data_IF_659854100409
#
_entry.id   IF_659854100409
#
_cell.length_a   1.000
_cell.length_b   1.000
_cell.length_c   1.000
_cell.angle_alpha   90.00
_cell.angle_beta   90.00
_cell.angle_gamma   90.00
#
_symmetry.space_group_name_H-M   'P 1'
#
loop_
_entity.id
_entity.type
_entity.pdbx_description
1 polymer ?
#
# COMPACT_ATOMS: atom_id res chain seq x y z
N UNK A 1 -20.67 -2.05 11.92
CA UNK A 1 -20.27 -2.68 12.82
C UNK A 1 -19.40 -4.11 11.75
N UNK A 2 -20.38 -4.84 11.22
CA UNK A 2 -19.87 -5.69 10.37
C UNK A 2 -18.48 -5.45 9.06
N UNK A 3 -18.71 -4.67 8.73
CA UNK A 3 -17.73 -4.50 7.47
C UNK A 3 -16.59 -4.10 8.44
N UNK A 4 -16.35 -3.57 9.45
CA UNK A 4 -15.22 -3.43 10.21
C UNK A 4 -14.69 -4.41 10.57
N UNK A 5 -15.46 -5.40 11.03
CA UNK A 5 -14.85 -6.74 11.55
C UNK A 5 -13.82 -7.80 10.30
N UNK A 6 -15.35 -7.33 9.17
CA UNK A 6 -14.53 -7.83 7.68
C UNK A 6 -13.28 -7.91 7.35
N UNK A 7 -13.08 -5.97 7.16
CA UNK A 7 -12.30 -5.09 6.69
C UNK A 7 -11.03 -5.62 7.59
N UNK A 8 -10.44 -5.66 8.76
CA UNK A 8 -9.80 -5.78 10.21
C UNK A 8 -8.98 -7.51 9.44
N UNK A 9 -10.09 -8.10 9.78
CA UNK A 9 -9.93 -9.27 9.87
C UNK A 9 -9.03 -9.71 7.94
N UNK A 10 -9.68 -8.95 7.27
CA UNK A 10 -8.88 -9.14 5.61
C UNK A 10 -7.31 -8.92 5.86
N UNK A 11 -7.38 -7.53 6.48
CA UNK A 11 -6.30 -7.22 6.85
C UNK A 11 -5.18 -7.66 7.46
N UNK A 12 -5.18 -8.33 8.42
CA UNK A 12 -5.05 -9.29 9.51
C UNK A 12 -3.97 -10.36 8.52
N UNK A 13 -4.81 -11.07 7.42
CA UNK A 13 -4.62 -12.34 6.82
C UNK A 13 -3.77 -11.60 5.89
N UNK A 14 -3.43 -10.32 5.11
CA UNK A 14 -2.84 -9.67 4.07
C UNK A 14 -1.38 -9.44 4.95
N UNK A 15 -1.17 -8.72 6.01
CA UNK A 15 -0.73 -8.28 6.98
C UNK A 15 0.44 -9.42 7.53
N UNK A 16 -0.41 -10.67 7.93
CA UNK A 16 0.42 -11.76 7.90
C UNK A 16 1.36 -12.07 6.75
N UNK A 17 1.00 -12.64 5.29
CA UNK A 17 1.00 -13.24 4.58
C UNK A 17 2.30 -11.95 3.98
N UNK A 18 2.22 -10.76 3.65
CA UNK A 18 3.37 -9.97 2.68
C UNK A 18 4.25 -10.03 3.68
N UNK A 19 5.04 -9.77 4.43
CA UNK A 19 6.23 -9.69 5.23
C UNK A 19 6.98 -11.25 4.62
N UNK A 20 5.85 -12.41 4.91
CA UNK A 20 6.55 -13.53 4.51
C UNK A 20 6.71 -13.94 3.68
N UNK A 21 6.44 -13.17 2.67
CA UNK A 21 6.86 -13.66 0.82
C UNK A 21 7.94 -13.62 0.73
N UNK A 22 8.87 -12.84 1.11
CA UNK A 22 10.35 -13.19 1.01
C UNK A 22 10.78 -14.53 1.32
N UNK A 23 10.46 -15.03 2.10
CA UNK A 23 11.28 -15.97 2.76
C UNK A 23 10.46 -17.55 2.01
N UNK A 24 9.53 -17.86 2.06
CA UNK A 24 8.54 -18.33 1.05
C UNK A 24 9.18 -18.38 -0.64
N UNK A 25 9.52 -17.01 -0.74
CA UNK A 25 10.10 -16.93 -2.18
C UNK A 25 12.08 -17.26 -2.05
N UNK A 26 12.39 -17.29 -0.93
CA UNK A 26 13.86 -17.96 -0.69
C UNK A 26 13.78 -19.68 -0.87
N UNK A 27 13.12 -20.24 -0.96
CA UNK A 27 12.50 -21.93 -0.82
C UNK A 27 12.52 -22.18 -2.08
N UNK A 28 12.30 -21.21 -3.05
CA UNK A 28 12.67 -21.47 -4.60
C UNK A 28 13.54 -20.95 -5.61
N UNK A 29 13.90 -19.85 -5.37
CA UNK A 29 14.86 -19.26 -5.92
C UNK A 29 16.09 -18.36 -4.64
N UNK A 30 17.40 -18.16 -5.11
CA UNK A 30 18.09 -17.23 -4.33
C UNK A 30 18.22 -16.21 -5.07
N UNK A 31 17.55 -15.15 -4.59
CA UNK A 31 17.78 -13.58 -4.99
C UNK A 31 16.79 -12.76 -4.96
N UNK A 32 16.95 -11.25 -4.35
CA UNK A 32 16.31 -10.65 -4.44
C UNK A 32 15.26 -10.02 -5.83
N UNK A 33 15.91 -10.31 -6.73
CA UNK A 33 14.97 -9.62 -8.27
C UNK A 33 13.81 -10.77 -8.12
N UNK A 34 13.93 -12.23 -7.92
CA UNK A 34 12.65 -13.19 -7.45
C UNK A 34 12.06 -12.97 -6.48
N UNK A 35 12.03 -12.15 -5.36
CA UNK A 35 11.37 -11.56 -4.71
C UNK A 35 10.82 -10.39 -4.85
N UNK A 36 11.49 -9.55 -5.52
CA UNK A 36 11.13 -8.27 -6.22
C UNK A 36 9.84 -8.37 -7.33
N UNK A 37 10.04 -9.54 -8.30
CA UNK A 37 9.12 -10.02 -9.35
C UNK A 37 7.96 -10.89 -8.54
N UNK A 38 8.11 -11.48 -8.01
CA UNK A 38 6.80 -11.51 -7.29
C UNK A 38 5.45 -10.69 -6.67
N UNK A 39 6.57 -9.68 -6.03
CA UNK A 39 6.45 -8.32 -5.25
C UNK A 39 5.33 -7.46 -6.23
N UNK A 40 6.36 -7.41 -7.36
CA UNK A 40 5.64 -6.94 -8.88
C UNK A 40 4.34 -7.64 -8.91
N UNK A 41 4.39 -8.81 -9.68
CA UNK A 41 3.33 -9.47 -10.02
C UNK A 41 1.92 -9.25 -9.14
N UNK A 42 1.87 -9.69 -7.69
CA UNK A 42 1.22 -9.36 -6.78
C UNK A 42 0.36 -7.91 -7.38
N UNK A 43 1.21 -7.12 -7.51
CA UNK A 43 0.67 -5.55 -7.62
C UNK A 43 0.22 -5.55 -9.03
N UNK A 44 0.87 -5.93 -10.04
CA UNK A 44 0.14 -5.80 -11.00
C UNK A 44 -1.35 -6.51 -11.43
N UNK A 45 -1.47 -7.70 -10.87
CA UNK A 45 -3.17 -8.44 -10.53
C UNK A 45 -3.57 -7.75 -9.87
N UNK A 46 -3.56 -6.92 -8.92
CA UNK A 46 -3.81 -5.82 -7.81
C UNK A 46 -4.86 -4.59 -8.98
N UNK A 47 -3.65 -4.58 -9.82
CA UNK A 47 -4.07 -3.25 -10.68
C UNK A 47 -4.76 -3.46 -11.66
N UNK A 48 -4.47 -4.94 -12.33
CA UNK A 48 -6.04 -5.45 -12.86
C UNK A 48 -7.03 -5.77 -12.44
N UNK A 49 -6.57 -6.89 -11.82
CA UNK A 49 -7.98 -6.52 -10.69
C UNK A 49 -9.40 -5.57 -10.20
N UNK A 50 -8.49 -4.57 -9.49
CA UNK A 50 -9.41 -3.71 -8.71
C UNK A 50 -10.12 -3.27 -9.78
N UNK A 51 -10.09 -2.36 -11.09
CA UNK A 51 -10.95 -2.07 -11.96
C UNK A 51 -11.91 -3.13 -12.77
N UNK A 52 -11.45 -4.34 -12.39
CA UNK A 52 -12.24 -5.13 -13.16
C UNK A 52 -13.43 -5.71 -11.62
N UNK A 53 -12.71 -5.88 -10.43
CA UNK A 53 -13.84 -6.18 -9.51
C UNK A 53 -14.72 -5.19 -9.00
N UNK A 54 -14.10 -4.07 -9.46
CA UNK A 54 -14.77 -2.75 -9.34
C UNK A 54 -16.42 -2.46 -10.11
N UNK A 55 -16.10 -3.08 -11.19
CA UNK A 55 -16.96 -3.37 -12.33
C UNK A 55 -18.04 -4.17 -12.58
N UNK A 56 -17.23 -5.41 -11.69
CA UNK A 56 -18.19 -6.45 -11.21
C UNK A 56 -18.99 -6.20 -9.62
N UNK A 57 -18.45 -5.29 -8.99
CA UNK A 57 -19.61 -4.94 -7.73
C UNK A 57 -20.72 -3.27 -8.51
N UNK A 58 -20.26 -3.03 -9.47
CA UNK A 58 -21.32 -2.39 -10.08
C UNK A 58 -22.34 -2.57 -10.63
N UNK A 59 -22.45 -3.75 -10.82
CA UNK A 59 -23.18 -4.76 -12.20
C UNK A 59 -23.63 -5.95 -11.05
N UNK A 60 -23.10 -6.35 -10.17
CA UNK A 60 -23.89 -7.73 -9.35
C UNK A 60 -23.98 -7.14 -8.26
N UNK A 61 -23.92 -6.12 -7.60
CA UNK A 61 -23.92 -5.89 -6.36
C UNK A 61 -22.48 -6.12 -5.56
N UNK A 62 -22.51 -4.85 -4.32
CA UNK A 62 -21.33 -5.15 -3.15
C UNK A 62 -20.98 -6.27 -2.85
N UNK A 63 -21.71 -6.78 -2.19
CA UNK A 63 -21.94 -8.05 -1.61
C UNK A 63 -21.43 -9.33 -1.98
N UNK A 64 -21.61 -9.55 -3.00
CA UNK A 64 -21.23 -10.94 -4.20
C UNK A 64 -19.67 -10.82 -4.51
N UNK A 65 -19.42 -9.39 -4.60
CA UNK A 65 -17.69 -9.53 -4.76
C UNK A 65 -16.92 -9.02 -3.97
N UNK A 66 -17.52 -8.62 -2.66
CA UNK A 66 -16.95 -8.89 -1.57
C UNK A 66 -16.77 -10.29 -0.74
N UNK A 67 -17.08 -11.06 -0.74
CA UNK A 67 -17.48 -12.45 -0.64
C UNK A 67 -16.29 -13.27 -2.04
N UNK A 68 -16.33 -12.58 -2.77
CA UNK A 68 -15.44 -13.46 -3.78
C UNK A 68 -13.97 -13.04 -3.45
N UNK A 69 -13.70 -11.68 -2.85
CA UNK A 69 -12.69 -11.42 -2.70
C UNK A 69 -11.85 -12.51 -1.23
N UNK A 70 -12.66 -12.41 -0.48
CA UNK A 70 -12.64 -13.45 0.95
C UNK A 70 -12.24 -14.65 0.22
N UNK A 71 -12.74 -15.09 -0.36
CA UNK A 71 -12.76 -16.34 -0.59
C UNK A 71 -11.50 -16.59 -1.62
N UNK A 72 -11.41 -16.06 -2.55
CA UNK A 72 -10.17 -15.75 -3.03
C UNK A 72 -8.94 -15.44 -2.40
N UNK A 73 -9.27 -14.51 -1.37
CA UNK A 73 -7.91 -14.56 -0.19
C UNK A 73 -7.43 -15.77 0.14
N UNK A 74 -8.21 -16.47 0.96
CA UNK A 74 -8.82 -17.56 1.49
C UNK A 74 -7.98 -18.71 0.63
N UNK A 75 -8.31 -18.90 -0.60
CA UNK A 75 -7.59 -19.81 -1.61
C UNK A 75 -6.10 -19.59 -1.72
N UNK A 76 -5.83 -18.09 -2.08
CA UNK A 76 -4.50 -17.89 -2.18
C UNK A 76 -3.34 -17.91 -1.03
N UNK A 77 -4.10 -18.00 0.04
CA UNK A 77 -3.30 -18.33 1.32
C UNK A 77 -3.26 -19.80 1.56
N UNK A 78 -4.37 -20.84 1.13
CA UNK A 78 -3.97 -21.92 1.63
C UNK A 78 -3.47 -22.48 0.62
N UNK A 79 -3.28 -22.01 -1.22
CA UNK A 79 -2.14 -22.53 -1.53
C UNK A 79 -0.74 -22.11 -1.36
N UNK A 80 -0.88 -20.72 -1.01
CA UNK A 80 1.09 -20.25 -0.17
C UNK A 80 1.29 -21.21 0.81
N UNK A 81 0.18 -21.70 1.94
CA UNK A 81 0.79 -22.61 2.84
C UNK A 81 0.95 -24.02 2.42
N UNK A 82 0.24 -24.25 1.09
CA UNK A 82 0.32 -25.57 0.84
C UNK A 82 1.60 -25.91 -0.27
N UNK A 83 2.23 -24.44 -0.77
CA UNK A 83 3.32 -24.74 -2.44
C UNK A 83 4.46 -25.50 -1.23
N UNK A 84 4.70 -26.49 -2.55
CA UNK A 84 5.63 -27.42 -2.36
C UNK A 84 6.62 -27.06 -3.93
N UNK A 85 5.99 -25.78 -4.94
CA UNK A 85 6.38 -25.66 -6.28
C UNK A 85 6.62 -24.39 -6.33
N UNK A 86 7.57 -24.19 -7.04
CA UNK A 86 7.56 -22.60 -7.61
C UNK A 86 6.25 -22.27 -8.33
N UNK A 87 5.53 -23.17 -9.24
CA UNK A 87 4.42 -23.02 -10.06
C UNK A 87 3.09 -22.36 -9.09
N UNK A 88 2.81 -23.55 -7.75
CA UNK A 88 1.82 -23.09 -6.69
C UNK A 88 2.05 -22.06 -6.05
N UNK A 89 3.20 -20.93 -5.75
CA UNK A 89 3.94 -20.16 -5.13
C UNK A 89 3.00 -18.73 -5.96
N UNK A 90 3.55 -19.25 -7.42
CA UNK A 90 2.83 -18.03 -8.19
C UNK A 90 1.83 -17.97 -8.65
N UNK A 91 0.75 -19.16 -8.47
CA UNK A 91 -0.74 -19.13 -8.68
C UNK A 91 -0.92 -18.14 -7.48
N UNK A 92 -0.36 -18.53 -6.23
CA UNK A 92 -0.79 -18.11 -4.93
C UNK A 92 -1.33 -16.60 -5.24
N UNK A 93 -0.01 -16.24 -5.19
CA UNK A 93 0.25 -14.60 -5.32
C UNK A 93 -0.40 -14.27 -7.17
N UNK A 94 -0.50 -14.96 -7.57
CA UNK A 94 -1.31 -14.31 -8.74
C UNK A 94 -3.13 -13.79 -8.38
N UNK A 95 -3.30 -15.18 -7.85
CA UNK A 95 -4.83 -15.11 -7.21
C UNK A 95 -5.06 -14.21 -5.58
N UNK A 96 -4.26 -14.21 -5.12
CA UNK A 96 -4.02 -13.43 -3.84
C UNK A 96 -4.17 -11.58 -4.62
N UNK A 97 -3.20 -11.21 -5.68
CA UNK A 97 -3.19 -10.06 -6.12
C UNK A 97 -5.04 -9.80 -7.23
N UNK A 98 -5.25 -10.79 -7.98
CA UNK A 98 -6.58 -10.70 -8.48
C UNK A 98 -8.04 -10.28 -7.79
N UNK A 99 -7.51 -11.05 -6.59
CA UNK A 99 -8.86 -11.09 -5.87
C UNK A 99 -8.76 -9.70 -4.38
N UNK A 100 -7.63 -9.20 -4.55
CA UNK A 100 -6.86 -8.05 -3.76
C UNK A 100 -8.07 -6.71 -3.51
N UNK A 101 -9.48 -7.09 -3.75
CA UNK A 101 -10.68 -6.15 -4.12
C UNK A 101 -11.49 -5.44 -2.71
N UNK A 102 -11.28 -6.29 -1.63
CA UNK A 102 -12.04 -6.17 -0.64
C UNK A 102 -11.75 -4.60 0.35
N UNK A 103 -11.23 -3.86 0.56
CA UNK A 103 -11.05 -2.78 0.63
C UNK A 103 -11.87 -1.42 -0.25
N UNK A 104 -11.56 -1.16 -1.43
CA UNK A 104 -11.98 -1.10 -2.67
C UNK A 104 -13.69 -1.19 -2.19
N UNK A 105 -13.82 -2.40 -2.46
CA UNK A 105 -15.58 -2.74 -2.12
C UNK A 105 -16.11 -2.44 -0.83
N UNK A 106 -15.49 -2.51 0.46
CA UNK A 106 -15.79 -1.97 1.56
C UNK A 106 -16.23 -0.83 1.66
N UNK A 107 -14.94 -0.04 1.27
CA UNK A 107 -15.40 1.67 0.78
C UNK A 107 -16.90 2.10 -0.22
N UNK A 108 -16.75 1.48 -0.92
CA UNK A 108 -17.90 1.34 -2.14
C UNK A 108 -19.40 0.65 -1.43
N UNK A 109 -19.56 -0.12 -0.68
CA UNK A 109 -20.37 -0.61 0.56
C UNK A 109 -20.91 0.71 1.31
N UNK A 110 -19.80 1.48 1.84
CA UNK A 110 -20.08 2.52 3.00
C UNK A 110 -20.42 3.15 2.81
N UNK A 111 -20.00 3.79 1.30
CA UNK A 111 -20.70 4.74 0.26
C UNK A 111 -21.92 4.85 -0.20
N UNK A 112 -22.44 3.80 -0.24
CA UNK A 112 -23.43 3.25 -0.75
C UNK A 112 -25.18 3.01 0.26
N UNK A 113 -24.09 2.87 1.35
CA UNK A 113 -24.99 2.37 3.00
C UNK A 113 -25.16 3.63 3.66
N UNK A 114 -24.68 4.69 3.65
CA UNK A 114 -24.86 5.58 4.71
C UNK A 114 -24.76 7.02 3.83
N UNK A 115 -25.36 7.98 4.77
CA UNK A 115 -25.90 9.17 4.52
C UNK A 115 -24.15 10.19 4.27
N UNK A 116 -24.58 11.20 3.66
CA UNK A 116 -23.61 12.05 3.30
C UNK A 116 -22.33 12.50 4.54
N UNK A 117 -23.11 12.87 5.46
CA UNK A 117 -22.80 12.98 6.97
C UNK A 117 -22.41 12.49 7.87
N UNK A 118 -22.35 10.67 7.70
CA UNK A 118 -22.28 9.87 8.35
C UNK A 118 -21.02 8.97 7.90
N UNK A 119 -20.67 8.95 6.43
CA UNK A 119 -20.26 8.66 5.31
C UNK A 119 -18.54 9.06 5.56
N UNK A 120 -18.36 9.73 6.30
CA UNK A 120 -16.33 10.23 6.63
C UNK A 120 -16.27 9.07 7.64
N UNK A 121 -17.27 9.10 8.94
CA UNK A 121 -17.25 8.22 10.16
C UNK A 121 -17.04 6.79 9.69
N UNK A 122 -18.07 6.62 8.73
CA UNK A 122 -17.78 5.11 7.86
C UNK A 122 -16.63 4.78 7.73
N UNK A 123 -15.97 5.73 6.60
CA UNK A 123 -14.13 5.57 5.76
C UNK A 123 -13.51 5.52 6.60
N UNK A 124 -13.66 6.25 8.33
CA UNK A 124 -12.81 6.35 9.19
C UNK A 124 -12.79 5.33 9.81
N UNK A 125 -13.84 4.73 10.46
CA UNK A 125 -13.69 3.30 10.71
C UNK A 125 -13.17 1.60 9.88
N UNK A 126 -13.13 2.12 8.66
CA UNK A 126 -12.52 1.34 7.72
C UNK A 126 -11.06 1.66 7.48
N UNK A 127 -10.24 3.04 7.65
CA UNK A 127 -9.53 3.24 7.69
C UNK A 127 -8.50 2.20 9.06
N UNK A 128 -9.25 2.69 9.92
CA UNK A 128 -9.07 1.86 11.59
C UNK A 128 -8.73 0.57 11.39
N UNK A 129 -9.58 0.14 10.92
CA UNK A 129 -9.73 -1.47 10.68
C UNK A 129 -8.65 -1.90 10.24
N UNK A 130 -8.00 -1.04 9.08
CA UNK A 130 -6.57 -1.41 8.18
C UNK A 130 -5.35 -0.80 8.64
N UNK A 131 -5.49 0.04 9.36
CA UNK A 131 -4.34 0.23 10.40
C UNK A 131 -4.22 -0.66 11.57
N UNK A 132 -5.02 -0.99 12.62
CA UNK A 132 -5.11 -2.45 13.33
C UNK A 132 -4.73 -4.06 12.57
N UNK A 133 -5.09 -4.26 11.17
CA UNK A 133 -4.98 -5.06 10.84
C UNK A 133 -3.20 -5.38 10.57
N UNK A 134 -3.21 -4.32 9.77
CA UNK A 134 -1.47 -4.12 9.30
C UNK A 134 -0.59 -4.60 10.56
N UNK A 135 -1.27 -3.97 11.96
CA UNK A 135 -0.18 -4.34 13.33
C UNK A 135 -0.66 -5.31 13.71
N UNK A 136 -1.78 -5.70 13.87
CA UNK A 136 -2.01 -7.16 14.45
C UNK A 136 -1.16 -8.25 13.47
N UNK A 137 -1.48 -8.37 12.12
CA UNK A 137 -1.30 -9.00 11.27
C UNK A 137 0.66 -9.64 10.91
N UNK A 138 1.45 -8.84 10.91
CA UNK A 138 2.46 -8.94 10.99
C UNK A 138 3.36 -9.69 12.65
N UNK A 139 2.33 -9.45 13.99
CA UNK A 139 2.78 -9.42 14.90
C UNK A 139 2.52 -11.65 14.77
N UNK A 140 1.18 -11.56 14.47
CA UNK A 140 0.45 -12.93 14.50
C UNK A 140 1.83 -13.72 13.66
N UNK A 141 1.71 -12.94 12.49
CA UNK A 141 2.76 -14.12 11.52
C UNK A 141 4.00 -14.46 12.27
N UNK A 142 4.43 -13.47 13.13
CA UNK A 142 5.79 -14.00 13.58
C UNK A 142 5.77 -14.70 14.31
N UNK A 143 4.78 -15.17 15.56
CA UNK A 143 4.40 -15.86 16.36
C UNK A 143 4.02 -17.33 15.39
N UNK A 144 3.45 -16.71 15.06
CA UNK A 144 2.86 -18.48 14.04
C UNK A 144 4.04 -19.00 13.51
N UNK A 145 4.85 -18.56 12.90
CA UNK A 145 5.95 -18.79 11.92
C UNK A 145 6.82 -19.27 13.01
N UNK A 146 7.06 -19.30 14.47
CA UNK A 146 7.93 -20.29 15.40
C UNK A 146 7.88 -21.77 15.09
N UNK A 147 6.30 -22.21 14.63
CA UNK A 147 6.34 -23.44 14.46
C UNK A 147 6.58 -23.89 12.98
N UNK A 148 6.58 -22.99 11.90
CA UNK A 148 6.64 -23.67 10.94
C UNK A 148 6.48 -22.00 10.17
N UNK A 149 7.28 -22.18 8.32
CA UNK A 149 6.83 -21.24 7.41
C UNK A 149 4.98 -21.20 7.11
N UNK A 150 4.95 -22.33 7.47
CA UNK A 150 3.59 -22.80 6.37
C UNK A 150 2.34 -22.14 7.39
N UNK A 151 2.60 -22.43 8.89
CA UNK A 151 1.49 -21.75 9.55
C UNK A 151 0.75 -20.56 9.60
N UNK A 152 2.07 -19.40 9.40
CA UNK A 152 1.15 -18.64 8.95
C UNK A 152 -0.01 -17.96 7.97
N UNK A 153 0.26 -18.97 7.11
CA UNK A 153 -0.66 -19.01 5.68
C UNK A 153 -1.52 -19.51 5.76
N UNK A 154 -1.62 -20.76 6.66
CA UNK A 154 -2.33 -21.92 7.04
C UNK A 154 -3.61 -20.87 7.98
N UNK A 155 -3.08 -19.85 8.94
CA UNK A 155 -3.85 -19.39 9.72
C UNK A 155 -4.64 -18.54 9.06
N UNK A 156 -4.01 -17.83 8.18
CA UNK A 156 -4.41 -16.43 7.47
C UNK A 156 -5.78 -17.21 6.50
N UNK A 157 -5.43 -17.92 5.90
CA UNK A 157 -6.48 -18.79 4.67
C UNK A 157 -7.82 -19.13 6.07
N UNK A 158 -7.41 -20.34 6.82
CA UNK A 158 -8.58 -20.32 7.73
C UNK A 158 -9.36 -19.08 8.55
N UNK A 159 -8.64 -18.23 8.67
CA UNK A 159 -9.00 -16.71 8.49
C UNK A 159 -9.70 -16.05 8.02
N UNK A 160 -9.27 -15.64 6.85
CA UNK A 160 -10.07 -15.45 5.65
C UNK A 160 -11.48 -16.37 5.11
N UNK A 161 -11.57 -17.78 5.20
CA UNK A 161 -12.85 -18.66 4.94
C UNK A 161 -14.18 -18.05 6.14
N UNK A 162 -12.86 -18.16 7.75
CA UNK A 162 -14.47 -17.80 8.43
C UNK A 162 -14.64 -16.52 8.01
N UNK A 163 -14.23 -15.47 7.79
CA UNK A 163 -14.69 -14.29 7.72
C UNK A 163 -15.53 -13.93 6.19
N UNK A 164 -15.25 -15.13 5.09
CA UNK A 164 -16.32 -15.47 4.14
C UNK A 164 -17.48 -15.81 4.92
N UNK A 165 -17.37 -16.68 5.49
CA UNK A 165 -18.83 -17.52 6.11
C UNK A 165 -19.35 -16.28 6.89
N UNK A 166 -18.49 -15.56 7.85
CA UNK A 166 -19.10 -14.60 8.41
C UNK A 166 -20.38 -13.55 7.57
N UNK A 167 -19.05 -13.10 6.59
CA UNK A 167 -19.80 -12.05 5.44
C UNK A 167 -20.80 -12.75 4.78
N UNK A 168 -20.72 -13.70 4.36
CA UNK A 168 -21.67 -14.81 3.72
C UNK A 168 -23.38 -14.61 4.63
N UNK A 169 -23.10 -14.73 6.14
CA UNK A 169 -24.24 -15.12 6.94
C UNK A 169 -24.85 -13.55 7.19
N UNK A 170 -24.19 -12.62 7.38
CA UNK A 170 -24.28 -11.54 8.29
C UNK A 170 -24.48 -10.29 7.04
N UNK A 171 -23.76 -10.03 6.24
CA UNK A 171 -23.55 -8.93 5.12
C UNK A 171 -24.74 -8.90 4.20
N UNK A 172 -25.94 -8.21 4.54
CA UNK A 172 -26.67 -7.43 3.65
C UNK A 172 -26.32 -7.08 2.07
N UNK A 173 -26.89 -7.28 1.11
CA UNK A 173 -26.70 -6.17 -0.01
C UNK A 173 -27.27 -4.86 0.20
N UNK A 174 -25.78 -3.67 -0.30
CA UNK A 174 -26.15 -2.01 0.19
C UNK A 174 -26.48 -1.88 -1.62
N UNK A 175 -25.93 -2.33 -2.81
CA UNK A 175 -26.14 -1.79 -4.12
C UNK A 175 -27.65 -2.24 -4.85
N UNK A 176 -28.58 -1.20 -4.37
CA UNK A 176 -29.69 -1.67 -5.10
C UNK A 176 -30.51 -1.99 -6.37
N UNK A 177 -30.97 -3.14 -6.81
CA UNK A 177 -31.09 -3.39 -8.15
C UNK A 177 -30.90 -2.91 -9.62
N UNK A 178 -31.74 -1.54 -9.16
CA UNK A 178 -32.12 -0.74 -10.19
C UNK A 178 -31.01 0.68 -10.18
N UNK A 179 -29.61 0.88 -9.07
CA UNK A 179 -28.68 1.20 -9.65
C UNK A 179 -27.83 0.67 -9.94
N UNK A 180 -27.82 -0.51 -10.40
CA UNK A 180 -26.67 -1.29 -11.13
C UNK A 180 -26.48 -0.91 -12.62
N UNK A 181 -25.40 -0.52 -12.68
CA UNK A 181 -24.77 -0.22 -14.17
C UNK A 181 -24.18 -0.68 -15.21
N UNK A 182 -24.49 -1.08 -16.44
CA UNK A 182 -23.65 -2.17 -17.00
C UNK A 182 -22.49 -1.02 -17.64
N UNK A 183 -21.45 -0.98 -16.94
CA UNK A 183 -20.19 -0.21 -17.48
C UNK A 183 -19.36 -1.28 -18.03
N UNK A 184 -18.96 -1.67 -19.35
CA UNK A 184 -18.10 -2.12 -19.95
C UNK A 184 -16.72 -1.97 -19.48
N UNK A 185 -16.53 -3.33 -19.04
CA UNK A 185 -15.11 -3.39 -18.99
C UNK A 185 -13.68 -2.80 -19.32
N UNK A 186 -14.24 -2.83 -20.53
CA UNK A 186 -12.82 -2.07 -21.74
C UNK A 186 -12.83 -0.20 -21.46
N UNK A 187 -13.90 0.03 -20.36
CA UNK A 187 -13.69 1.43 -20.31
C UNK A 187 -12.71 1.98 -18.75
N UNK A 188 -12.66 0.55 -18.18
CA UNK A 188 -12.09 0.68 -17.04
C UNK A 188 -10.57 0.34 -17.37
N UNK A 189 -9.65 1.29 -18.63
CA UNK A 189 -8.64 1.12 -18.41
C UNK A 189 -7.60 1.82 -17.47
N UNK A 190 -6.64 1.55 -16.31
CA UNK A 190 -5.92 2.33 -15.40
C UNK A 190 -5.00 3.06 -16.38
N UNK A 191 -4.53 2.44 -17.47
CA UNK A 191 -3.44 2.90 -18.05
C UNK A 191 -3.78 4.33 -18.57
N UNK A 192 -4.84 4.75 -18.76
CA UNK A 192 -6.02 6.16 -20.36
C UNK A 192 -6.13 7.04 -18.56
N UNK A 193 -6.16 6.32 -17.49
CA UNK A 193 -6.27 7.36 -16.13
C UNK A 193 -4.81 7.91 -16.02
N UNK A 194 -3.58 7.28 -16.33
CA UNK A 194 -2.49 7.89 -15.58
C UNK A 194 -2.39 8.99 -17.33
N UNK A 195 -2.33 8.24 -18.00
CA UNK A 195 -1.81 9.46 -19.38
C UNK A 195 -3.21 10.59 -19.16
N UNK A 196 -4.15 10.93 -18.70
CA UNK A 196 -4.30 11.82 -18.37
C UNK A 196 -4.13 12.91 -17.33
N UNK A 197 -3.94 12.23 -16.12
CA UNK A 197 -3.37 13.08 -15.07
C UNK A 197 -2.20 13.70 -15.55
N UNK A 198 -1.31 12.76 -15.86
CA UNK A 198 0.30 13.38 -16.31
C UNK A 198 0.05 14.90 -17.11
N UNK A 199 -1.24 14.92 -17.81
CA UNK A 199 -1.48 16.58 -18.84
C UNK A 199 -1.88 17.21 -17.43
N UNK A 200 -2.37 17.16 -16.47
CA UNK A 200 -2.68 18.21 -15.61
C UNK A 200 -1.26 19.15 -15.15
N UNK A 201 -1.01 20.06 -15.59
CA UNK A 201 0.07 21.30 -15.87
C UNK A 201 0.57 21.58 -14.53
N UNK A 202 -0.97 22.02 -13.67
CA UNK A 202 -0.51 22.80 -11.99
C UNK A 202 -0.34 21.60 -11.32
N UNK A 203 -0.23 20.82 -11.33
CA UNK A 203 -0.22 19.02 -10.50
C UNK A 203 0.90 18.57 -10.74
N UNK A 204 1.87 18.64 -12.44
CA UNK A 204 2.62 17.46 -12.42
C UNK A 204 3.61 17.00 -11.96
N UNK A 205 4.22 18.26 -11.21
CA UNK A 205 5.64 18.34 -10.72
C UNK A 205 5.20 17.69 -9.47
N UNK A 206 3.98 17.71 -8.58
CA UNK A 206 3.94 16.61 -7.19
C UNK A 206 3.46 15.64 -8.06
N UNK A 207 2.54 15.14 -8.74
CA UNK A 207 2.08 13.53 -8.81
C UNK A 207 3.97 13.02 -9.30
N UNK A 208 4.79 13.68 -9.74
CA UNK A 208 6.07 13.36 -10.45
C UNK A 208 6.59 12.66 -8.43
N UNK A 209 6.56 13.87 -7.78
CA UNK A 209 7.24 13.24 -6.40
C UNK A 209 6.28 12.17 -5.84
N UNK A 210 4.87 12.39 -5.87
CA UNK A 210 4.18 11.05 -5.61
C UNK A 210 4.77 9.63 -6.06
N UNK A 211 5.10 9.59 -7.35
CA UNK A 211 5.86 8.56 -7.93
C UNK A 211 6.88 8.20 -7.44
N UNK A 212 7.52 8.92 -7.57
CA UNK A 212 9.23 9.01 -7.07
C UNK A 212 9.12 8.58 -5.13
N UNK A 213 8.57 9.11 -4.10
CA UNK A 213 8.32 8.63 -2.78
C UNK A 213 7.73 7.22 -3.16
N UNK A 214 6.51 7.36 -3.55
CA UNK A 214 6.13 5.70 -3.52
C UNK A 214 6.86 4.71 -4.36
N UNK A 215 7.89 4.74 -4.61
CA UNK A 215 8.86 4.32 -5.39
C UNK A 215 9.83 3.46 -4.77
N UNK A 216 10.26 4.45 -3.64
CA UNK A 216 11.15 4.71 -2.86
C UNK A 216 10.74 3.65 -1.50
N UNK A 217 9.20 3.70 -1.16
CA UNK A 217 8.51 3.20 -0.42
C UNK A 217 8.52 1.89 -0.71
N UNK A 218 7.51 1.53 -2.19
CA UNK A 218 7.87 0.09 -2.56
C UNK A 218 8.77 -1.41 -2.47
N UNK A 219 9.90 -0.43 -2.78
CA UNK A 219 11.54 -0.94 -3.16
C UNK A 219 11.77 -1.15 -1.59
N UNK A 220 11.77 -0.14 -0.54
CA UNK A 220 11.80 -0.26 0.78
C UNK A 220 11.15 -1.57 1.65
N UNK A 221 9.95 -1.67 1.09
CA UNK A 221 9.10 -2.65 2.45
C UNK A 221 8.93 -4.16 1.28
N UNK A 222 9.45 -3.80 0.38
CA UNK A 222 9.62 -5.79 -0.62
C UNK A 222 10.79 -6.11 -0.26
N UNK A 223 12.06 -5.21 -0.04
CA UNK A 223 13.17 -5.92 0.86
C UNK A 223 13.97 -5.87 1.56
N UNK A 224 13.13 -5.59 2.40
CA UNK A 224 13.36 -5.06 3.75
C UNK A 224 13.50 -6.64 4.56
N UNK A 225 12.82 -7.74 4.78
CA UNK A 225 13.10 -9.19 4.92
C UNK A 225 14.03 -9.30 4.58
N UNK A 226 14.80 -9.58 3.20
CA UNK A 226 15.71 -9.84 2.45
C UNK A 226 16.84 -8.81 3.24
N UNK A 227 17.34 -7.60 3.45
CA UNK A 227 18.18 -6.83 3.60
C UNK A 227 18.63 -7.20 5.10
N UNK A 228 17.48 -7.19 5.88
CA UNK A 228 17.30 -7.72 7.26
C UNK A 228 18.19 -9.25 7.63
N UNK A 229 17.64 -9.68 6.84
CA UNK A 229 18.72 -11.12 7.01
C UNK A 229 19.82 -11.06 6.98
N UNK A 230 20.22 -10.63 5.25
CA UNK A 230 21.70 -10.66 4.78
C UNK A 230 22.63 -10.03 5.61
N UNK A 231 22.16 -8.84 6.36
CA UNK A 231 23.46 -7.63 6.71
C UNK A 231 23.12 -8.25 8.25
N UNK A 232 21.55 -9.16 9.81
CA UNK A 232 21.90 -8.75 10.81
C UNK A 232 21.41 -10.25 11.17
N UNK A 233 21.59 -11.23 10.28
CA UNK A 233 20.57 -12.35 10.74
C UNK A 233 19.38 -12.80 11.15
N UNK A 234 19.13 -11.78 10.40
CA UNK A 234 17.36 -11.54 11.19
C UNK A 234 16.39 -12.41 10.35
N UNK A 235 15.86 -13.41 10.96
CA UNK A 235 14.86 -14.54 10.68
C UNK A 235 13.37 -14.13 10.26
N UNK A 236 12.37 -15.03 10.10
CA UNK A 236 11.10 -14.55 9.78
C UNK A 236 10.10 -13.51 11.07
N UNK A 237 10.74 -13.97 12.36
CA UNK A 237 9.94 -13.67 13.78
C UNK A 237 10.36 -12.15 14.36
N UNK A 238 11.53 -12.25 14.02
CA UNK A 238 12.41 -10.84 14.07
C UNK A 238 12.35 -9.56 12.75
N UNK A 239 11.97 -10.13 11.92
CA UNK A 239 10.81 -9.29 10.45
C UNK A 239 9.72 -8.77 11.45
N UNK A 240 8.94 -9.87 11.58
CA UNK A 240 7.95 -9.91 11.85
C UNK A 240 7.43 -8.77 13.45
N UNK A 241 8.02 -8.99 13.97
CA UNK A 241 7.57 -7.87 15.47
C UNK A 241 8.37 -6.68 14.82
N UNK A 242 9.41 -6.06 13.97
CA UNK A 242 9.77 -4.98 13.29
C UNK A 242 8.76 -4.32 12.42
N UNK A 243 7.96 -5.05 11.67
CA UNK A 243 6.93 -4.58 10.71
C UNK A 243 5.23 -3.87 11.83
N UNK A 244 5.15 -5.57 12.66
CA UNK A 244 4.32 -4.69 13.95
C UNK A 244 4.95 -3.69 14.27
N UNK A 245 5.56 -3.27 15.11
CA UNK A 245 6.46 -1.79 15.65
C UNK A 245 6.27 -0.70 14.39
N UNK A 246 6.46 -1.37 12.80
CA UNK A 246 6.65 0.28 11.91
C UNK A 246 5.18 0.29 11.83
N UNK A 247 3.91 -0.78 12.27
CA UNK A 247 2.42 -0.04 12.03
C UNK A 247 2.16 0.53 12.98
N UNK A 248 2.80 0.06 14.68
CA UNK A 248 2.28 1.09 15.42
C UNK A 248 2.91 2.42 15.10
N UNK A 249 4.15 3.16 14.71
CA UNK A 249 4.98 4.03 14.70
C UNK A 249 4.01 4.68 13.54
N UNK A 250 3.71 4.01 12.55
CA UNK A 250 2.58 4.95 11.18
C UNK A 250 1.14 5.03 11.86
N UNK A 251 0.50 4.36 13.14
CA UNK A 251 -0.72 4.70 13.57
C UNK A 251 -0.23 5.70 14.18
N UNK A 252 0.54 6.10 15.47
CA UNK A 252 1.09 6.70 16.10
C UNK A 252 0.80 8.39 15.35
N UNK A 253 1.48 8.52 14.22
CA UNK A 253 1.66 9.23 13.35
C UNK A 253 0.28 10.05 12.67
N UNK A 254 -0.20 8.61 11.81
CA UNK A 254 -1.27 9.51 10.85
C UNK A 254 -2.38 9.64 11.31
N UNK A 255 -2.77 8.93 13.19
CA UNK A 255 -3.78 8.88 14.19
C UNK A 255 -3.87 10.08 14.56
N UNK A 256 -2.44 10.32 15.25
CA UNK A 256 -2.05 11.31 16.14
C UNK A 256 -1.50 13.02 16.11
N UNK A 257 -0.26 12.62 15.35
CA UNK A 257 0.65 13.81 14.90
C UNK A 257 0.08 14.31 14.01
N UNK A 258 -0.26 14.32 12.78
CA UNK A 258 -0.34 15.02 11.99
C UNK A 258 -1.74 15.88 12.10
N UNK A 259 -2.78 15.11 12.88
CA UNK A 259 -3.48 16.53 13.21
C UNK A 259 -3.45 17.16 14.32
N UNK A 260 -2.24 17.18 15.39
CA UNK A 260 -1.77 18.10 15.99
C UNK A 260 -0.73 18.95 15.16
N UNK A 261 0.25 18.94 13.93
CA UNK A 261 1.11 19.32 13.57
C UNK A 261 0.76 20.47 12.41
N UNK A 262 -0.12 19.60 11.46
CA UNK A 262 -1.18 20.13 10.29
C UNK A 262 -1.34 21.53 10.28
N UNK A 263 -2.44 22.28 11.78
CA UNK A 263 -2.57 23.47 12.39
C UNK A 263 -1.46 24.44 12.53
N UNK A 264 -0.34 23.46 13.52
CA UNK A 264 0.93 24.75 13.23
C UNK A 264 1.69 25.34 12.15
N UNK A 265 1.43 23.98 11.52
CA UNK A 265 2.95 24.53 10.46
C UNK A 265 2.90 24.90 9.09
N UNK A 266 1.57 23.70 8.64
CA UNK A 266 1.30 24.15 7.33
C UNK A 266 1.47 22.50 6.49
N UNK A 267 0.20 22.26 5.50
CA UNK A 267 0.77 21.00 4.62
C UNK A 267 2.33 21.47 4.27
N UNK A 268 2.56 22.42 3.66
CA UNK A 268 4.06 22.93 2.83
C UNK A 268 5.36 22.28 3.85
N UNK A 269 4.98 22.74 4.80
CA UNK A 269 6.55 22.40 5.73
C UNK A 269 6.28 21.27 6.39
N UNK A 270 4.71 20.71 6.57
CA UNK A 270 5.08 18.80 6.96
C UNK A 270 5.52 17.90 5.38
N UNK A 271 5.38 18.66 4.60
CA UNK A 271 5.75 17.59 3.11
C UNK A 271 6.99 17.84 3.21
N UNK A 272 7.49 18.78 2.87
CA UNK A 272 9.14 19.34 3.02
C UNK A 272 9.68 18.59 3.96
N UNK A 273 9.56 18.95 5.62
CA UNK A 273 10.51 18.20 6.64
C UNK A 273 10.07 16.85 6.85
N UNK A 274 9.09 15.89 5.93
CA UNK A 274 8.98 14.50 5.76
C UNK A 274 9.44 14.10 4.63
N UNK A 275 9.94 14.94 3.60
CA UNK A 275 10.58 14.36 2.37
C UNK A 275 11.93 14.15 3.45
N UNK A 276 12.29 15.51 3.73
CA UNK A 276 13.84 15.16 3.80
C UNK A 276 14.05 14.25 5.30
N UNK A 277 13.17 13.90 6.41
CA UNK A 277 13.13 13.04 7.29
C UNK A 277 13.06 11.74 6.08
N UNK A 278 12.27 11.26 5.56
CA UNK A 278 12.58 10.03 4.63
C UNK A 278 13.86 9.57 3.78
N UNK A 279 14.47 10.77 3.03
CA UNK A 279 15.62 10.77 2.63
C UNK A 279 17.01 10.43 3.17
N UNK A 280 17.01 11.09 4.63
CA UNK A 280 18.00 11.25 5.62
C UNK A 280 17.90 9.35 6.47
N UNK A 281 16.62 9.25 6.68
CA UNK A 281 16.56 7.91 7.14
C UNK A 281 16.94 6.53 6.40
N UNK A 282 16.64 6.79 5.16
CA UNK A 282 16.68 5.80 3.77
C UNK A 282 18.13 5.27 3.92
N UNK A 283 18.80 6.48 3.66
CA UNK A 283 20.11 7.02 3.93
C UNK A 283 20.83 6.01 5.32
N UNK A 284 20.07 6.31 6.39
CA UNK A 284 20.54 5.83 7.75
C UNK A 284 20.68 4.41 7.63
N UNK A 285 19.42 3.73 7.04
CA UNK A 285 19.14 2.36 7.21
C UNK A 285 19.97 1.60 6.18
N UNK A 286 20.75 2.24 4.95
CA UNK A 286 21.37 1.89 3.82
C UNK A 286 23.06 1.30 5.22
N UNK A 287 23.21 2.72 5.67
CA UNK A 287 24.74 2.41 6.65
C UNK A 287 24.54 2.30 7.89
N UNK A 288 23.51 1.92 8.44
CA UNK A 288 23.27 1.31 9.80
C UNK A 288 24.03 -0.16 10.36
N UNK A 289 24.61 0.04 11.10
CA UNK A 289 25.77 -1.33 12.30
C UNK A 289 25.09 -2.19 12.38
N UNK A 290 24.25 -1.81 13.14
CA UNK A 290 23.02 -2.81 13.82
C UNK A 290 21.78 -2.68 13.48
N UNK A 291 21.10 -3.82 14.18
CA UNK A 291 19.65 -4.41 13.81
C UNK A 291 18.77 -3.44 15.16
N UNK A 292 19.65 -3.41 16.02
CA UNK A 292 18.66 -2.66 16.93
C UNK A 292 18.57 -0.88 16.63
N UNK A 293 19.65 -0.40 16.22
CA UNK A 293 19.54 0.98 15.47
C UNK A 293 18.26 1.40 14.47
N UNK A 294 17.80 -0.06 13.58
CA UNK A 294 16.64 0.25 12.91
C UNK A 294 15.57 0.87 13.49
N UNK A 295 15.11 0.55 14.67
CA UNK A 295 14.23 0.85 15.13
C UNK A 295 13.86 2.28 15.26
N UNK A 296 14.86 2.79 16.35
CA UNK A 296 14.47 4.44 16.14
C UNK A 296 14.73 4.93 13.80
N UNK A 297 15.36 4.58 13.98
CA UNK A 297 15.82 5.47 12.15
C UNK A 297 14.44 5.00 11.60
N UNK A 298 13.62 3.76 11.70
CA UNK A 298 12.29 3.44 11.03
C UNK A 298 10.95 4.20 11.55
N UNK A 299 11.12 4.03 12.81
CA UNK A 299 10.25 5.18 12.83
C UNK A 299 10.29 6.31 13.31
N UNK A 300 11.23 7.16 12.63
CA UNK A 300 11.75 8.36 12.36
C UNK A 300 11.03 8.24 10.79
N UNK A 301 11.36 7.58 10.12
CA UNK A 301 11.24 7.40 8.56
C UNK A 301 9.26 6.99 8.54
N UNK A 302 8.82 6.33 8.86
CA UNK A 302 7.51 6.37 9.35
C UNK A 302 6.84 7.46 9.71
N UNK A 303 7.84 8.42 10.56
CA UNK A 303 6.86 9.77 10.88
C UNK A 303 6.96 10.96 9.74
N UNK A 304 8.25 10.42 8.88
CA UNK A 304 8.33 11.26 7.67
C UNK A 304 7.39 11.31 6.19
N UNK A 305 7.15 9.39 6.55
CA UNK A 305 6.20 8.83 5.37
C UNK A 305 4.46 9.42 5.67
N UNK A 306 4.67 9.53 7.39
CA UNK A 306 3.44 9.83 7.96
C UNK A 306 2.53 11.10 7.74
N UNK A 307 3.78 12.24 7.24
CA UNK A 307 3.73 13.28 7.39
C UNK A 307 3.72 13.75 5.34
N UNK A 308 4.70 13.14 5.02
CA UNK A 308 4.48 13.30 3.34
C UNK A 308 3.50 12.93 2.56
N UNK A 309 3.05 11.69 2.89
CA UNK A 309 1.84 11.71 2.10
C UNK A 309 1.19 12.12 2.17
N UNK A 310 0.06 12.61 3.56
CA UNK A 310 -1.24 13.22 3.58
C UNK A 310 -1.11 14.69 3.03
N UNK A 311 0.25 15.69 3.12
CA UNK A 311 0.37 16.73 2.86
C UNK A 311 0.37 16.57 1.31
N UNK A 312 1.01 15.81 0.69
CA UNK A 312 1.28 15.73 -0.70
C UNK A 312 -0.22 15.57 -1.49
N UNK A 313 -0.85 15.19 -1.19
CA UNK A 313 -2.17 14.62 -1.21
C UNK A 313 -2.90 15.92 -0.99
N UNK A 314 -3.11 16.08 0.05
CA UNK A 314 -3.98 17.52 0.55
C UNK A 314 -3.60 19.14 -0.14
N UNK A 315 -2.35 18.72 -0.89
CA UNK A 315 -1.68 20.59 -1.52
C UNK A 315 -2.16 19.92 -3.14
N UNK A 316 -1.83 18.67 -3.89
CA UNK A 316 -2.54 18.28 -4.99
C UNK A 316 -3.92 18.30 -5.09
N UNK A 317 -4.79 17.50 -4.03
CA UNK A 317 -6.53 18.05 -4.40
C UNK A 317 -6.44 19.31 -4.30
N UNK A 318 -6.25 20.41 -3.05
CA UNK A 318 -6.35 22.00 -3.37
C UNK A 318 -6.42 22.87 -4.34
N UNK A 319 -5.19 22.29 -5.28
CA UNK A 319 -5.32 22.66 -6.39
C UNK A 319 -5.85 22.55 -7.59
N UNK A 320 -6.70 21.28 -7.17
CA UNK A 320 -7.51 20.53 -8.31
C UNK A 320 -9.10 20.93 -7.84
N UNK A 321 -9.34 21.77 -9.16
CA UNK A 321 -11.38 21.85 -9.28
C UNK A 321 -12.10 20.68 -9.23
N UNK A 322 -12.94 20.59 -8.36
CA UNK A 322 -13.97 19.88 -7.74
C UNK A 322 -14.53 19.31 -8.40
N UNK A 323 -14.71 19.94 -9.88
CA UNK A 323 -14.86 18.80 -11.64
C UNK A 323 -14.14 17.64 -11.71
N UNK A 324 -12.59 18.30 -11.26
CA UNK A 324 -11.76 17.20 -11.68
C UNK A 324 -10.89 16.12 -10.48
N UNK A 325 -11.41 16.20 -9.37
CA UNK A 325 -11.04 15.09 -8.12
C UNK A 325 -11.40 14.11 -8.53
N UNK A 326 -12.36 13.68 -9.51
CA UNK A 326 -12.51 11.85 -9.46
C UNK A 326 -11.41 11.45 -10.29
N UNK A 327 -11.21 12.55 -11.68
CA UNK A 327 -9.61 12.14 -12.13
C UNK A 327 -8.70 12.04 -12.04
N UNK A 328 -8.79 12.51 -10.50
CA UNK A 328 -7.17 13.27 -9.47
C UNK A 328 -7.22 11.71 -9.03
N UNK A 329 -7.74 11.63 -8.08
CA UNK A 329 -7.80 10.48 -7.18
C UNK A 329 -7.87 8.89 -7.84
N UNK A 330 -8.31 8.94 -9.03
CA UNK A 330 -7.74 7.54 -9.93
C UNK A 330 -6.66 7.55 -10.70
N UNK A 331 -6.35 8.93 -10.93
CA UNK A 331 -4.75 9.17 -11.85
C UNK A 331 -3.83 8.69 -10.40
N UNK A 332 -4.09 9.67 -8.90
CA UNK A 332 -2.73 8.83 -7.88
C UNK A 332 -3.06 7.58 -8.04
N UNK A 333 -3.98 7.01 -7.77
CA UNK A 333 -4.09 5.42 -7.98
C UNK A 333 -3.50 4.71 -8.52
N UNK A 334 -3.19 4.99 -9.96
CA UNK A 334 -2.63 4.44 -11.29
C UNK A 334 -0.89 4.68 -11.00
N UNK A 335 -0.60 5.78 -10.33
CA UNK A 335 0.85 6.15 -9.98
C UNK A 335 1.06 5.22 -8.82
N UNK A 336 0.17 5.16 -7.85
CA UNK A 336 0.48 4.47 -6.61
C UNK A 336 0.96 2.94 -7.34
N UNK A 337 0.04 2.16 -8.32
CA UNK A 337 0.20 1.34 -8.35
C UNK A 337 1.32 0.71 -9.33
N UNK A 338 1.69 1.94 -9.99
CA UNK A 338 2.58 1.82 -11.30
C UNK A 338 3.99 1.35 -10.31
N UNK A 339 4.16 2.33 -9.13
CA UNK A 339 5.31 2.40 -8.20
C UNK A 339 5.28 0.68 -7.59
N UNK A 340 3.70 0.58 -7.24
CA UNK A 340 4.17 -0.85 -6.65
C UNK A 340 4.21 -2.40 -7.35
N UNK A 341 4.51 -1.61 -8.63
CA UNK A 341 4.55 -2.84 -9.52
C UNK A 341 6.21 -2.64 -9.93
N UNK A 342 6.35 -1.51 -10.23
CA UNK A 342 7.93 -1.22 -10.59
C UNK A 342 8.91 -1.01 -9.36
N UNK A 343 8.35 -0.79 -8.51
CA UNK A 343 9.76 -0.45 -6.88
C UNK A 343 9.88 -1.84 -7.06
N UNK A 344 9.63 -2.95 -6.13
CA UNK A 344 10.62 -4.04 -5.97
C UNK A 344 11.21 -4.63 -6.71
N UNK A 345 10.58 -4.90 -8.06
CA UNK A 345 11.29 -5.52 -8.79
C UNK A 345 12.61 -4.39 -9.47
N UNK A 346 12.64 -3.55 -9.53
CA UNK A 346 13.96 -2.47 -9.03
C UNK A 346 14.61 -2.48 -8.35
N UNK A 347 14.02 -2.61 -6.80
CA UNK A 347 14.90 -2.51 -5.70
C UNK A 347 15.34 -4.54 -5.60
N UNK A 348 14.59 -5.77 -6.13
CA UNK A 348 15.39 -6.80 -6.48
C UNK A 348 16.57 -6.55 -6.86
N UNK A 349 16.48 -5.99 -8.43
CA UNK A 349 17.57 -6.01 -9.17
C UNK A 349 18.88 -4.76 -8.75
N UNK A 350 18.59 -3.65 -7.53
CA UNK A 350 19.52 -2.71 -7.22
C UNK A 350 20.17 -3.78 -6.17
N UNK A 351 19.46 -4.37 -5.51
CA UNK A 351 20.04 -5.88 -4.37
C UNK A 351 21.16 -6.48 -5.11
N UNK A 352 20.52 -7.40 -6.18
CA UNK A 352 21.63 -8.41 -6.47
C UNK A 352 22.78 -7.54 -7.44
N UNK A 353 22.62 -6.96 -7.86
CA UNK A 353 23.18 -6.38 -8.62
C UNK A 353 24.55 -4.95 -8.32
N UNK A 354 23.82 -4.14 -7.31
CA UNK A 354 24.73 -3.28 -6.93
C UNK A 354 24.57 -3.21 -5.39
N UNK A 355 24.56 -4.19 -4.91
CA UNK A 355 24.72 -5.02 -3.37
C UNK A 355 23.40 -4.39 -2.48
N UNK A 356 23.94 -4.84 -1.00
CA UNK A 356 22.89 -5.17 -0.02
C UNK A 356 22.12 -3.74 0.50
N UNK A 357 22.64 -2.42 0.36
CA UNK A 357 22.41 -1.26 0.84
C UNK A 357 22.03 -0.23 -0.63
N UNK A 358 22.05 -0.63 -1.86
CA UNK A 358 21.88 -0.04 -2.49
C UNK A 358 20.58 0.26 -2.95
N UNK A 359 19.14 -0.74 -2.72
CA UNK A 359 18.03 -0.35 -2.83
C UNK A 359 17.55 0.75 -1.99
N UNK A 360 18.07 1.38 -0.72
CA UNK A 360 18.14 2.42 0.30
C UNK A 360 18.52 3.57 -0.10
N UNK A 361 19.55 3.42 -0.27
CA UNK A 361 20.43 4.75 -1.15
C UNK A 361 19.97 5.02 -2.64
N UNK A 362 19.14 4.47 -3.60
CA UNK A 362 18.35 4.60 -4.67
C UNK A 362 17.10 5.11 -3.91
N UNK A 363 16.41 4.54 -3.10
CA UNK A 363 15.24 5.45 -2.30
C UNK A 363 15.15 6.17 -1.54
N UNK A 364 16.68 6.76 -1.41
CA UNK A 364 16.95 8.18 -0.42
C UNK A 364 16.86 8.86 -1.78
N UNK A 365 17.77 8.62 -2.61
CA UNK A 365 17.93 9.45 -3.83
C UNK A 365 16.96 10.38 -4.68
N UNK A 366 15.97 9.03 -4.92
CA UNK A 366 14.61 9.13 -5.16
C UNK A 366 13.95 10.10 -4.40
N UNK A 367 14.00 10.15 -3.00
CA UNK A 367 12.70 11.08 -2.59
C UNK A 367 13.49 12.59 -2.33
N UNK A 368 15.51 13.04 -2.51
CA UNK A 368 15.79 13.81 -2.16
C UNK A 368 15.41 14.69 -3.92
N UNK A 369 14.88 13.92 -5.08
CA UNK A 369 14.79 13.87 -6.19
C UNK A 369 13.08 14.78 -5.91
N UNK A 370 12.34 14.29 -5.22
CA UNK A 370 10.86 14.30 -4.80
C UNK A 370 10.88 15.67 -3.85
N UNK A 371 11.54 15.59 -2.97
CA UNK A 371 12.33 17.12 -2.06
C UNK A 371 12.40 18.61 -3.19
N UNK A 372 13.44 18.09 -4.41
CA UNK A 372 13.97 19.38 -5.03
C UNK A 372 12.85 19.49 -5.81
N UNK A 373 11.79 18.83 -6.51
CA UNK A 373 10.76 18.94 -7.47
C UNK A 373 9.47 19.55 -6.93
N UNK A 374 9.55 18.68 -5.58
CA UNK A 374 8.35 19.83 -4.65
C UNK A 374 8.84 21.19 -4.49
N UNK A 375 10.29 21.48 -3.57
CA UNK A 375 10.77 22.69 -3.52
C UNK A 375 10.75 23.14 -4.85
N UNK A 376 10.85 23.16 -5.56
CA UNK A 376 11.11 24.53 -6.90
C UNK A 376 9.49 24.63 -7.19
N UNK A 377 8.49 23.63 -6.91
CA UNK A 377 7.36 23.83 -7.19
C UNK A 377 6.27 25.01 -6.33
N UNK A 378 6.64 24.74 -4.83
CA UNK A 378 6.08 25.35 -3.84
C UNK A 378 6.80 26.84 -3.59
N UNK A 379 8.15 27.06 -4.18
CA UNK A 379 8.98 28.11 -3.65
C UNK A 379 8.42 29.82 -4.68
N UNK A 380 8.02 30.41 -3.84
CA UNK A 380 7.19 31.93 -4.23
C UNK A 380 7.68 32.63 -5.81
N UNK A 381 8.73 32.25 -6.03
CA UNK A 381 9.32 33.14 -6.92
C UNK A 381 8.84 32.70 -8.79
N UNK A 382 8.23 31.48 -8.78
CA UNK A 382 8.00 31.54 -10.33
C UNK A 382 6.44 32.17 -10.91
N UNK A 383 5.49 32.22 -10.03
CA UNK A 383 4.33 32.36 -10.36
C UNK A 383 3.91 34.04 -9.94
N UNK A 384 5.09 34.88 -9.81
CA UNK A 384 4.97 36.03 -10.47
C UNK A 384 5.23 36.53 -11.40
N UNK A 385 6.10 35.73 -12.04
CA UNK A 385 6.58 36.04 -13.74
C UNK A 385 5.41 35.39 -14.39
N UNK A 386 5.12 33.98 -14.34
CA UNK A 386 3.69 33.29 -15.26
C UNK A 386 2.58 34.51 -15.62
N UNK A 387 2.33 35.24 -14.15
CA UNK A 387 1.22 36.35 -13.71
C UNK A 387 1.55 37.68 -14.42
N UNK A 388 2.88 37.89 -15.08
CA UNK A 388 3.23 39.21 -15.14
C UNK A 388 3.14 39.10 -17.15
N UNK A 389 3.32 38.08 -17.53
CA UNK A 389 3.51 37.64 -18.88
C UNK A 389 2.11 37.41 -19.48
N UNK A 390 0.88 37.38 -18.74
CA UNK A 390 -0.24 36.64 -19.13
C UNK A 390 -0.95 38.16 -19.06
#
# INVERSE_FOLDING_TARGET
>A
MFLFVTVFVDMIGYGIVVPLLPFYAGLYASGAVFVGLLGSLYAAMQFAGGPFLGGLSDRYGRRPVLLLCLLGASLAYLLLGLARTLAVLVLAVVLAGATSGTLATAQAYIADSTTKEDRARGLGLIGAAFGLGLIAGPALGGLLSLHSLSAPALFASTLALTNFVFGNLTLPESHQPHLRKRVPLLRLNPISQLGRILKMRNVRALLVAVLLLNLAFAGLVSNFPLFSHARFGWETTSNAFFFAFVGVCAVVTQGFLIGRFQPRFGETRLLVGGLALVSLNLVLVALTPSGVLLYPIVGLLALGTGLAIPSLTAIISNRTPAEAQGRLMGGLQAILSLAMILGPALAGLAFDYLGIPAPYLIGGTLTVLALIVTGSDLLPGQKTEALRRA
#
